data_IF_913358199751
#
_entry.id   IF_913358199751
#
_cell.length_a   1.000
_cell.length_b   1.000
_cell.length_c   1.000
_cell.angle_alpha   90.00
_cell.angle_beta   90.00
_cell.angle_gamma   90.00
#
_symmetry.space_group_name_H-M   'P 1'
#
loop_
_entity.id
_entity.type
_entity.pdbx_description
1 polymer ?
#
# COMPACT_ATOMS: atom_id res chain seq x y z
N UNK A 1 -47.72 -45.12 2.77
CA UNK A 1 -46.25 -44.95 3.06
C UNK A 1 -45.55 -44.80 2.14
N UNK A 2 -44.87 -43.67 1.51
CA UNK A 2 -43.91 -43.56 0.39
C UNK A 2 -43.01 -42.44 0.56
N UNK A 3 -41.84 -42.89 0.96
CA UNK A 3 -40.80 -41.83 1.05
C UNK A 3 -40.21 -41.07 -0.30
N UNK A 4 -40.77 -40.10 -0.25
CA UNK A 4 -40.51 -38.83 -1.00
C UNK A 4 -39.05 -37.58 -0.82
N UNK A 5 -37.93 -38.50 -1.38
CA UNK A 5 -36.77 -37.35 -1.31
C UNK A 5 -36.81 -36.81 -2.11
N UNK A 6 -37.32 -35.50 -1.87
CA UNK A 6 -37.44 -34.44 -2.86
C UNK A 6 -35.60 -33.39 -2.69
N UNK A 7 -35.12 -33.59 -3.42
CA UNK A 7 -34.04 -32.80 -3.73
C UNK A 7 -34.50 -31.61 -4.45
N UNK A 8 -34.45 -30.32 -3.60
CA UNK A 8 -34.67 -29.05 -3.84
C UNK A 8 -33.88 -28.00 -4.92
N UNK A 9 -34.38 -27.75 -6.11
CA UNK A 9 -34.23 -27.09 -7.36
C UNK A 9 -34.32 -25.62 -6.94
N UNK A 10 -32.43 -25.59 -6.98
CA UNK A 10 -31.72 -24.15 -6.54
C UNK A 10 -32.32 -23.01 -7.35
N UNK A 11 -33.13 -21.93 -6.72
CA UNK A 11 -33.78 -21.16 -7.36
C UNK A 11 -32.61 -20.28 -7.48
N UNK A 12 -32.16 -19.93 -8.73
CA UNK A 12 -30.70 -18.97 -8.89
C UNK A 12 -31.58 -17.67 -8.98
N UNK A 13 -31.84 -17.06 -8.28
CA UNK A 13 -32.82 -15.52 -8.25
C UNK A 13 -31.41 -14.77 -8.74
N UNK A 14 -32.31 -14.56 -10.42
CA UNK A 14 -31.55 -13.37 -11.25
C UNK A 14 -31.12 -12.28 -10.38
N UNK A 15 -29.98 -11.77 -10.49
CA UNK A 15 -29.97 -10.60 -9.66
C UNK A 15 -29.79 -9.70 -10.83
N UNK A 16 -31.06 -9.01 -10.45
CA UNK A 16 -30.85 -7.68 -11.47
C UNK A 16 -30.40 -6.71 -10.72
N UNK A 17 -29.44 -6.44 -11.77
CA UNK A 17 -28.25 -5.55 -11.55
C UNK A 17 -28.86 -3.87 -11.12
N UNK A 18 -29.28 -3.96 -9.84
CA UNK A 18 -29.92 -2.64 -9.41
C UNK A 18 -28.72 -1.75 -9.91
N UNK A 19 -28.50 -0.73 -10.94
CA UNK A 19 -27.53 0.02 -11.03
C UNK A 19 -27.90 1.36 -9.50
N UNK A 20 -26.43 0.65 -8.56
CA UNK A 20 -26.32 1.75 -7.28
C UNK A 20 -25.11 2.48 -7.71
N UNK A 21 -25.41 3.62 -7.92
CA UNK A 21 -24.93 4.66 -7.28
C UNK A 21 -24.12 4.82 -5.86
N UNK A 22 -22.82 4.29 -6.14
CA UNK A 22 -21.59 4.28 -5.09
C UNK A 22 -21.56 6.06 -5.07
N UNK A 23 -21.29 6.33 -3.50
CA UNK A 23 -21.24 7.66 -2.95
C UNK A 23 -20.35 7.44 -1.96
N UNK A 24 -19.25 8.51 -1.83
CA UNK A 24 -18.96 8.60 -0.59
C UNK A 24 -19.34 9.34 0.28
N UNK A 25 -19.01 8.37 1.70
CA UNK A 25 -19.50 9.50 3.00
C UNK A 25 -18.73 10.77 2.84
N UNK A 26 -19.08 11.55 2.47
CA UNK A 26 -18.63 13.28 2.82
C UNK A 26 -18.26 13.31 4.41
N UNK A 27 -17.32 13.91 4.50
CA UNK A 27 -16.68 13.74 6.10
C UNK A 27 -18.01 15.03 6.57
N UNK A 28 -19.07 15.63 5.89
CA UNK A 28 -20.58 16.00 7.19
C UNK A 28 -20.82 14.91 7.51
N UNK A 29 -20.39 13.96 7.97
CA UNK A 29 -20.56 13.28 9.32
C UNK A 29 -20.22 13.73 10.34
N UNK A 30 -19.28 14.98 9.98
CA UNK A 30 -19.03 16.01 11.27
C UNK A 30 -19.93 16.97 11.44
N UNK A 31 -20.84 17.21 10.70
CA UNK A 31 -21.64 18.05 10.63
C UNK A 31 -23.36 17.27 9.57
N UNK A 32 -24.01 16.96 11.12
CA UNK A 32 -24.85 16.29 10.60
C UNK A 32 -26.04 16.90 10.06
N UNK A 33 -26.30 17.97 9.69
CA UNK A 33 -27.09 18.97 8.53
C UNK A 33 -26.47 19.22 7.60
N UNK A 34 -25.43 19.10 7.66
CA UNK A 34 -24.94 19.01 5.88
C UNK A 34 -24.97 17.28 5.39
N UNK A 35 -24.99 16.51 6.07
CA UNK A 35 -25.34 15.40 5.56
C UNK A 35 -25.98 14.51 5.17
N UNK A 36 -27.36 15.51 6.34
CA UNK A 36 -29.29 15.59 5.99
C UNK A 36 -29.68 16.59 4.38
N UNK A 37 -28.81 17.95 4.72
CA UNK A 37 -29.21 18.46 2.99
C UNK A 37 -28.40 18.25 2.08
N UNK A 38 -27.59 16.89 1.92
CA UNK A 38 -26.77 16.07 0.89
C UNK A 38 -27.52 14.57 0.44
N UNK A 39 -28.53 13.91 1.20
CA UNK A 39 -28.92 12.92 1.43
C UNK A 39 -30.23 14.28 0.62
N UNK A 40 -30.83 14.75 1.12
CA UNK A 40 -32.23 15.74 0.54
C UNK A 40 -32.01 15.99 -1.09
N UNK A 41 -30.54 16.78 -0.98
CA UNK A 41 -29.57 16.99 -2.70
C UNK A 41 -30.37 15.38 -3.31
N UNK A 42 -29.98 14.52 -2.74
CA UNK A 42 -29.20 13.16 -3.88
C UNK A 42 -31.21 12.72 -3.80
N UNK A 43 -32.38 12.49 -3.50
CA UNK A 43 -33.44 12.10 -3.73
C UNK A 43 -33.89 13.13 -4.22
N UNK A 44 -34.19 14.94 -4.75
CA UNK A 44 -34.12 15.19 -5.39
C UNK A 44 -34.03 15.38 -6.97
N UNK A 45 -32.30 14.33 -6.66
CA UNK A 45 -32.22 14.31 -7.92
C UNK A 45 -32.56 13.04 -8.52
N UNK A 46 -33.16 11.84 -7.84
CA UNK A 46 -33.96 10.61 -8.45
C UNK A 46 -32.76 9.65 -7.23
N UNK A 47 -31.89 10.19 -6.19
CA UNK A 47 -30.67 8.92 -5.73
C UNK A 47 -31.31 8.76 -4.52
N UNK A 48 -31.97 7.49 -4.43
CA UNK A 48 -32.19 7.03 -2.92
C UNK A 48 -31.67 6.24 -2.06
N UNK A 49 -31.32 6.62 -0.77
CA UNK A 49 -30.43 5.68 0.05
C UNK A 49 -30.93 4.53 0.12
N UNK A 50 -29.99 3.61 -0.08
CA UNK A 50 -30.12 1.70 -0.23
C UNK A 50 -29.91 1.75 0.93
N UNK A 51 -28.24 1.71 1.29
CA UNK A 51 -27.65 1.38 2.25
C UNK A 51 -26.62 2.57 3.00
N UNK A 52 -25.97 2.55 4.15
CA UNK A 52 -24.74 3.09 4.25
C UNK A 52 -23.59 2.00 4.97
N UNK A 53 -22.31 2.49 4.33
CA UNK A 53 -21.05 1.82 4.43
C UNK A 53 -19.98 2.37 5.61
N UNK A 54 -18.53 1.70 6.18
CA UNK A 54 -17.57 2.45 6.95
C UNK A 54 -17.82 3.75 6.08
N UNK A 55 -17.28 4.23 4.94
CA UNK A 55 -16.99 5.06 3.99
C UNK A 55 -17.71 5.40 2.89
N UNK A 56 -19.00 4.81 2.24
CA UNK A 56 -19.15 4.66 1.15
C UNK A 56 -21.33 4.87 1.68
N UNK A 57 -21.94 5.91 0.97
CA UNK A 57 -23.09 5.67 0.88
C UNK A 57 -23.62 4.91 -0.49
N UNK A 58 -24.74 4.01 -0.22
CA UNK A 58 -25.18 3.07 -1.73
C UNK A 58 -26.90 3.72 -1.80
N UNK A 59 -26.76 4.29 -3.16
CA UNK A 59 -27.91 4.96 -3.78
C UNK A 59 -28.49 3.96 -4.80
N UNK A 60 -29.87 3.68 -4.55
CA UNK A 60 -30.76 3.49 -5.80
C UNK A 60 -31.34 4.43 -6.37
N UNK A 61 -31.37 4.03 -7.79
CA UNK A 61 -31.90 5.01 -8.75
C UNK A 61 -33.44 5.18 -8.67
N UNK A 62 -34.39 6.00 -8.27
CA UNK A 62 -35.50 6.06 -8.43
C UNK A 62 -36.22 7.90 -9.32
N UNK A 63 -37.50 7.76 -8.66
CA UNK A 63 -37.87 9.03 -9.32
C UNK A 63 -37.49 10.12 -8.40
N UNK A 64 -37.42 11.54 -8.85
CA UNK A 64 -37.25 12.95 -7.78
C UNK A 64 -38.35 12.72 -6.63
N UNK A 65 -37.86 12.48 -5.65
CA UNK A 65 -38.62 12.40 -4.70
C UNK A 65 -38.25 13.95 -3.37
N UNK A 66 -39.09 14.81 -2.63
CA UNK A 66 -38.61 15.71 -1.71
C UNK A 66 -39.00 15.30 -0.50
N UNK A 67 -37.98 14.87 0.32
CA UNK A 67 -37.77 14.30 1.37
C UNK A 67 -36.86 14.99 2.12
N UNK A 68 -37.11 14.62 3.54
CA UNK A 68 -36.38 15.19 4.74
C UNK A 68 -35.80 13.90 5.05
N UNK A 69 -34.32 14.11 5.80
CA UNK A 69 -32.90 13.41 6.36
C UNK A 69 -33.27 14.06 7.36
N UNK A 70 -33.06 12.78 8.62
CA UNK A 70 -32.67 13.06 10.12
C UNK A 70 -31.67 12.12 10.19
N UNK A 71 -30.29 12.71 11.05
CA UNK A 71 -29.42 12.11 11.42
C UNK A 71 -29.22 11.98 12.90
N UNK A 72 -28.91 11.15 13.45
CA UNK A 72 -28.79 10.59 14.77
C UNK A 72 -28.12 9.81 15.24
N UNK A 73 -27.21 10.27 16.21
CA UNK A 73 -25.80 9.88 16.61
C UNK A 73 -26.16 8.80 18.06
N UNK A 74 -25.40 7.82 18.32
CA UNK A 74 -25.66 6.83 19.36
C UNK A 74 -24.99 6.05 19.56
N UNK A 75 -24.21 6.10 20.91
CA UNK A 75 -23.38 5.38 20.88
C UNK A 75 -23.19 3.84 20.72
N UNK A 76 -24.33 3.55 21.22
CA UNK A 76 -24.62 1.74 21.39
C UNK A 76 -25.59 1.50 20.29
N UNK A 77 -26.55 0.24 19.99
CA UNK A 77 -27.67 0.55 19.46
C UNK A 77 -28.55 1.34 19.71
N UNK A 78 -29.04 1.39 18.92
CA UNK A 78 -30.58 2.46 18.59
C UNK A 78 -31.41 2.09 20.03
N UNK A 79 -32.03 2.63 20.52
CA UNK A 79 -33.49 2.23 21.13
C UNK A 79 -34.04 1.80 20.43
N UNK A 80 -35.20 0.73 20.63
CA UNK A 80 -36.62 0.52 19.94
C UNK A 80 -37.29 1.57 20.12
N UNK A 81 -37.31 2.24 21.64
CA UNK A 81 -38.51 2.88 21.98
C UNK A 81 -38.14 4.37 21.15
N UNK A 82 -37.07 4.59 20.62
CA UNK A 82 -36.87 6.02 19.55
C UNK A 82 -37.06 5.76 18.79
N UNK A 83 -36.79 4.33 17.63
CA UNK A 83 -37.17 3.96 16.48
C UNK A 83 -38.56 3.66 16.65
N UNK A 84 -39.62 3.23 17.43
CA UNK A 84 -41.38 3.71 17.13
C UNK A 84 -41.32 5.10 17.61
N UNK A 85 -40.86 5.89 18.43
CA UNK A 85 -41.40 7.06 18.03
C UNK A 85 -40.76 8.28 16.68
N UNK A 86 -40.13 7.60 15.78
CA UNK A 86 -40.30 7.93 14.90
C UNK A 86 -40.72 7.63 14.14
N UNK A 87 -41.38 6.41 14.17
CA UNK A 87 -41.97 5.79 13.15
C UNK A 87 -43.43 6.75 13.77
N UNK A 88 -43.73 6.52 14.51
CA UNK A 88 -45.01 7.60 14.99
C UNK A 88 -45.46 8.52 14.64
N UNK A 89 -44.72 9.35 13.94
CA UNK A 89 -44.50 10.48 13.44
C UNK A 89 -44.29 10.67 12.00
N UNK A 90 -44.48 9.56 11.38
CA UNK A 90 -44.27 9.38 10.35
C UNK A 90 -42.39 9.32 9.46
N UNK A 91 -41.80 9.43 10.11
CA UNK A 91 -40.29 9.09 9.96
C UNK A 91 -39.90 7.80 9.59
N UNK A 92 -39.12 7.08 9.07
CA UNK A 92 -38.78 5.54 8.76
C UNK A 92 -37.34 5.47 8.85
N UNK A 93 -36.72 4.65 9.66
CA UNK A 93 -35.05 4.07 9.63
C UNK A 93 -34.45 3.59 8.33
N UNK A 94 -33.55 4.40 8.00
CA UNK A 94 -33.25 4.08 6.57
C UNK A 94 -32.01 3.21 6.58
N UNK A 95 -30.70 3.82 7.53
CA UNK A 95 -29.64 3.19 6.85
C UNK A 95 -28.83 3.34 8.83
N UNK A 96 -28.03 2.55 9.19
CA UNK A 96 -27.19 2.76 10.00
C UNK A 96 -25.34 3.15 9.18
N UNK A 97 -24.71 3.87 9.58
CA UNK A 97 -23.55 4.20 9.38
C UNK A 97 -22.50 2.96 10.44
N UNK A 98 -21.41 2.67 10.28
CA UNK A 98 -20.34 1.95 11.43
C UNK A 98 -20.10 2.83 12.10
N UNK A 99 -20.37 4.26 12.38
CA UNK A 99 -19.86 4.88 13.22
C UNK A 99 -20.64 5.70 14.17
N UNK A 100 -21.79 4.59 14.84
CA UNK A 100 -22.57 4.97 15.47
C UNK A 100 -24.27 6.45 15.06
N UNK A 101 -24.02 6.36 13.47
CA UNK A 101 -24.98 7.22 13.40
C UNK A 101 -26.15 5.86 12.46
N UNK A 102 -27.35 6.76 12.94
CA UNK A 102 -28.61 6.66 12.63
C UNK A 102 -28.99 7.77 11.42
N UNK A 103 -30.11 6.85 10.37
CA UNK A 103 -30.03 7.95 9.57
C UNK A 103 -32.23 7.25 9.42
N UNK A 104 -32.94 8.72 9.40
CA UNK A 104 -33.88 8.69 9.45
C UNK A 104 -34.65 9.68 8.11
N UNK A 105 -35.70 9.00 7.51
CA UNK A 105 -36.02 9.82 6.46
C UNK A 105 -37.74 10.25 6.61
N UNK A 106 -38.29 11.06 5.91
CA UNK A 106 -40.15 11.18 5.91
C UNK A 106 -39.89 12.64 5.20
N UNK A 107 -41.13 12.32 4.58
CA UNK A 107 -41.90 12.93 3.48
C UNK A 107 -41.48 14.77 4.01
N UNK A 108 -41.45 15.60 2.66
CA UNK A 108 -41.35 17.24 3.39
C UNK A 108 -42.37 17.33 4.01
N UNK A 109 -42.64 18.00 4.69
CA UNK A 109 -43.83 18.66 5.94
C UNK A 109 -44.01 17.95 7.03
N UNK A 110 -43.18 16.50 7.17
CA UNK A 110 -43.63 16.01 8.46
C UNK A 110 -42.95 16.79 9.73
N UNK A 111 -43.14 16.79 10.74
CA UNK A 111 -43.37 17.26 12.06
C UNK A 111 -42.14 16.59 12.45
N UNK A 112 -40.98 17.17 13.21
CA UNK A 112 -40.08 16.07 13.77
C UNK A 112 -40.54 15.88 15.12
N UNK A 113 -40.18 14.62 15.57
CA UNK A 113 -40.88 13.60 16.70
C UNK A 113 -40.44 14.58 18.11
N UNK A 114 -41.32 14.84 18.75
CA UNK A 114 -41.31 15.38 20.31
C UNK A 114 -40.72 16.48 20.60
N UNK A 115 -40.80 17.28 21.84
CA UNK A 115 -39.58 18.02 22.31
C UNK A 115 -38.31 17.41 22.06
N UNK A 116 -37.85 17.99 21.01
CA UNK A 116 -36.45 17.98 20.79
C UNK A 116 -35.72 18.20 22.60
N UNK A 117 -34.62 17.20 23.04
CA UNK A 117 -33.83 17.77 24.23
C UNK A 117 -32.58 18.09 23.68
N UNK A 118 -32.48 18.88 22.99
CA UNK A 118 -30.97 19.85 22.49
C UNK A 118 -29.92 19.35 23.36
N UNK A 119 -30.20 19.48 24.47
CA UNK A 119 -29.15 19.42 25.58
C UNK A 119 -28.50 18.35 25.89
N UNK A 120 -29.05 17.24 25.87
CA UNK A 120 -28.70 15.94 26.19
C UNK A 120 -28.05 15.06 24.82
N UNK A 121 -28.95 15.47 23.62
CA UNK A 121 -28.31 15.33 22.61
C UNK A 121 -27.23 15.68 22.02
N UNK A 122 -26.36 16.86 22.59
CA UNK A 122 -25.35 18.48 22.11
C UNK A 122 -24.12 17.43 22.60
N UNK A 123 -24.43 16.62 23.89
CA UNK A 123 -23.13 16.19 25.20
C UNK A 123 -22.94 14.53 24.26
N UNK A 124 -24.12 13.97 23.54
CA UNK A 124 -23.64 12.32 22.69
C UNK A 124 -23.31 12.98 21.51
N UNK A 125 -23.16 14.23 20.66
CA UNK A 125 -22.78 14.74 19.54
C UNK A 125 -20.97 15.18 20.29
N UNK A 126 -20.87 16.24 20.91
CA UNK A 126 -19.61 16.32 22.14
C UNK A 126 -18.75 15.32 21.97
N UNK A 127 -18.81 14.50 22.33
CA UNK A 127 -18.28 13.09 22.58
C UNK A 127 -18.05 12.89 21.42
N UNK A 128 -18.62 12.30 20.81
CA UNK A 128 -18.29 11.50 19.03
C UNK A 128 -17.39 12.71 18.51
N UNK A 129 -17.45 13.55 18.69
CA UNK A 129 -16.45 14.45 17.81
C UNK A 129 -15.42 15.09 18.77
N UNK A 130 -15.03 15.25 19.98
CA UNK A 130 -13.90 14.96 20.87
C UNK A 130 -13.32 13.59 19.94
N UNK A 131 -13.80 12.49 20.13
CA UNK A 131 -13.17 11.23 19.58
C UNK A 131 -12.74 11.47 17.81
N UNK A 132 -13.15 11.79 17.33
CA UNK A 132 -12.91 12.19 16.06
C UNK A 132 -12.20 12.92 15.86
N UNK A 133 -11.73 14.26 16.49
CA UNK A 133 -10.93 15.86 16.17
C UNK A 133 -9.57 14.89 16.67
N UNK A 134 -9.23 14.04 17.85
CA UNK A 134 -8.65 13.33 18.61
C UNK A 134 -8.25 12.69 17.34
N UNK A 135 -8.82 11.68 16.76
CA UNK A 135 -7.91 10.85 15.51
C UNK A 135 -7.60 11.59 14.93
N UNK A 136 -8.45 13.12 14.27
CA UNK A 136 -7.95 13.38 13.22
C UNK A 136 -6.66 14.38 13.65
N UNK A 137 -6.41 14.42 15.26
CA UNK A 137 -5.12 14.76 15.39
C UNK A 137 -3.79 14.07 15.23
N UNK A 138 -4.25 12.93 15.94
CA UNK A 138 -3.02 12.01 16.24
C UNK A 138 -2.60 11.67 14.38
N UNK A 139 -3.97 11.36 13.37
CA UNK A 139 -3.36 11.44 11.87
C UNK A 139 -2.25 12.51 11.62
N UNK A 140 -2.75 13.36 12.03
CA UNK A 140 -2.49 14.77 11.50
C UNK A 140 -0.51 14.59 12.15
N UNK A 141 -0.05 14.41 13.52
CA UNK A 141 1.00 14.03 14.48
C UNK A 141 1.69 12.83 13.38
N UNK A 142 0.96 11.80 13.38
CA UNK A 142 1.76 10.44 12.25
C UNK A 142 2.46 10.73 10.92
N UNK A 143 1.52 11.49 10.30
CA UNK A 143 2.04 12.30 9.15
C UNK A 143 3.22 13.48 9.25
N UNK A 144 3.07 14.05 10.37
CA UNK A 144 4.37 14.72 10.41
C UNK A 144 5.31 14.52 10.90
N UNK A 145 5.42 13.34 11.80
CA UNK A 145 6.51 12.17 12.37
C UNK A 145 7.45 11.87 11.15
N UNK A 146 6.32 11.09 10.28
CA UNK A 146 6.84 10.89 8.72
C UNK A 146 7.15 11.44 8.11
N UNK A 147 6.87 12.63 7.33
CA UNK A 147 7.69 13.44 6.88
C UNK A 147 8.97 13.76 7.74
N UNK A 148 8.99 14.26 8.54
CA UNK A 148 10.21 14.39 9.63
C UNK A 148 11.33 13.56 9.71
N UNK A 149 10.52 12.38 9.71
CA UNK A 149 11.63 10.77 9.33
C UNK A 149 12.33 10.62 8.16
N UNK A 150 11.66 11.36 7.32
CA UNK A 150 11.97 11.03 5.42
C UNK A 150 12.60 12.40 5.09
N UNK A 151 12.91 13.40 5.87
CA UNK A 151 13.40 14.49 5.59
C UNK A 151 14.68 14.05 6.10
N UNK A 152 14.78 13.44 7.61
CA UNK A 152 16.32 13.41 8.19
C UNK A 152 16.90 11.98 7.33
N UNK A 153 16.49 11.10 6.75
CA UNK A 153 16.91 9.87 6.34
C UNK A 153 17.44 10.21 4.63
N UNK A 154 16.61 10.86 4.42
CA UNK A 154 17.25 11.46 2.73
C UNK A 154 18.07 12.21 2.88
N UNK A 155 18.27 13.16 4.34
CA UNK A 155 19.06 14.30 3.72
C UNK A 155 18.25 15.25 3.29
N UNK A 156 18.62 16.72 3.65
CA UNK A 156 18.10 17.83 3.13
C UNK A 156 18.60 18.27 1.63
N UNK A 157 19.91 17.86 1.29
CA UNK A 157 20.45 17.62 0.04
C UNK A 157 19.95 16.89 -1.31
N UNK A 158 19.04 16.32 -0.68
CA UNK A 158 18.91 15.15 -1.52
C UNK A 158 17.39 15.80 -2.48
N UNK A 159 16.70 16.34 -1.83
CA UNK A 159 15.77 17.45 -2.35
C UNK A 159 16.21 18.41 -3.51
N UNK A 160 17.50 18.61 -3.53
CA UNK A 160 18.27 19.24 -4.32
C UNK A 160 18.61 19.07 -5.56
N UNK A 161 18.91 17.47 -5.40
CA UNK A 161 19.79 16.81 -6.66
C UNK A 161 18.65 16.64 -8.10
N UNK A 162 19.57 17.31 -9.05
CA UNK A 162 18.79 17.25 -10.74
C UNK A 162 18.27 16.08 -11.27
N UNK A 163 19.10 15.12 -10.69
CA UNK A 163 19.06 13.81 -11.53
C UNK A 163 17.94 12.63 -10.92
N UNK A 164 17.21 13.44 -9.92
CA UNK A 164 16.22 11.63 -9.37
C UNK A 164 15.08 12.17 -8.50
N UNK A 165 15.48 13.46 -7.85
CA UNK A 165 14.92 13.64 -6.96
C UNK A 165 13.38 14.35 -6.88
N UNK A 166 12.73 14.15 -7.91
CA UNK A 166 11.57 14.84 -8.30
C UNK A 166 10.40 13.80 -7.85
N UNK A 167 10.67 12.62 -7.37
CA UNK A 167 9.68 11.79 -6.77
C UNK A 167 9.33 11.97 -5.04
N UNK A 168 10.85 12.45 -4.57
CA UNK A 168 11.19 12.52 -3.12
C UNK A 168 10.11 13.90 -2.38
N UNK A 169 10.45 14.88 -3.86
CA UNK A 169 9.54 16.00 -3.91
C UNK A 169 8.36 16.25 -3.94
N UNK A 170 7.54 15.21 -4.85
CA UNK A 170 6.25 14.49 -4.87
C UNK A 170 5.79 14.06 -3.80
N UNK A 171 6.16 13.42 -2.99
CA UNK A 171 5.72 12.15 -2.28
C UNK A 171 5.63 13.42 -1.00
N UNK A 172 6.66 14.41 -0.49
CA UNK A 172 6.50 15.20 0.60
C UNK A 172 5.72 16.55 0.54
N UNK A 173 5.26 16.70 -1.01
CA UNK A 173 4.36 17.94 -0.87
C UNK A 173 2.89 17.09 -0.60
N UNK A 174 2.58 15.71 -1.41
CA UNK A 174 1.36 15.08 -0.77
C UNK A 174 1.19 14.90 0.30
N UNK A 175 2.16 14.63 1.43
CA UNK A 175 2.22 14.19 2.49
C UNK A 175 1.44 15.59 3.03
N UNK A 176 2.41 16.85 2.92
CA UNK A 176 2.07 18.50 3.22
C UNK A 176 0.19 18.66 3.40
N UNK A 177 -0.07 18.26 1.81
CA UNK A 177 -1.42 18.51 1.45
C UNK A 177 -2.12 17.58 2.35
N UNK A 178 -1.86 16.28 2.70
CA UNK A 178 -2.84 15.46 3.69
C UNK A 178 -2.74 16.18 4.81
N UNK A 179 -1.53 16.52 5.52
CA UNK A 179 -1.54 17.65 6.58
C UNK A 179 -2.24 18.29 6.68
N UNK A 180 -2.34 18.93 5.62
CA UNK A 180 -2.73 20.54 5.89
C UNK A 180 -4.54 20.20 5.96
N UNK A 181 -4.76 18.84 4.60
CA UNK A 181 -6.09 18.61 4.66
C UNK A 181 -7.04 18.26 5.58
N UNK A 182 -5.76 17.48 6.84
CA UNK A 182 -6.57 16.81 8.52
C UNK A 182 -6.25 18.78 9.28
N UNK A 183 -6.01 19.14 9.12
CA UNK A 183 -5.96 20.11 10.21
C UNK A 183 -7.21 21.52 9.61
N UNK A 184 -7.37 21.38 8.74
CA UNK A 184 -8.14 22.33 7.46
C UNK A 184 -10.08 21.57 7.99
N UNK A 185 -9.80 19.94 7.96
CA UNK A 185 -10.95 19.06 8.94
C UNK A 185 -11.40 19.74 10.35
N UNK A 186 -10.62 19.28 11.18
CA UNK A 186 -10.04 19.93 12.58
C UNK A 186 -11.01 21.26 12.75
N UNK A 187 -10.35 22.29 12.32
CA UNK A 187 -10.62 23.67 11.84
C UNK A 187 -12.01 24.07 11.52
N UNK A 188 -12.24 22.82 10.76
CA UNK A 188 -13.59 23.14 10.14
C UNK A 188 -14.78 22.39 10.95
N UNK A 189 -14.53 21.56 11.55
CA UNK A 189 -15.14 20.92 12.44
C UNK A 189 -15.24 21.87 14.04
N UNK A 190 -14.47 22.39 14.32
CA UNK A 190 -14.69 23.41 15.31
C UNK A 190 -15.06 24.77 14.93
N UNK A 191 -15.09 25.21 14.10
CA UNK A 191 -15.50 26.34 13.49
C UNK A 191 -17.69 25.85 13.36
N UNK A 192 -17.61 24.77 12.75
CA UNK A 192 -19.31 24.40 12.82
C UNK A 192 -19.68 24.25 14.60
N UNK A 193 -19.38 24.19 15.30
CA UNK A 193 -19.31 23.40 17.02
C UNK A 193 -19.88 24.83 17.59
N UNK A 194 -18.64 25.62 17.47
CA UNK A 194 -18.90 27.24 17.90
C UNK A 194 -20.18 28.16 17.41
N UNK A 195 -21.10 27.29 16.09
CA UNK A 195 -21.93 28.17 15.81
C UNK A 195 -22.92 27.45 15.79
N UNK A 196 -23.01 26.21 16.42
CA UNK A 196 -24.26 25.06 16.61
C UNK A 196 -25.30 25.74 17.55
N UNK A 197 -26.63 26.36 16.91
CA UNK A 197 -27.53 26.53 17.62
C UNK A 197 -27.88 28.08 17.20
N UNK A 198 -27.28 29.07 16.23
CA UNK A 198 -27.07 30.31 15.51
C UNK A 198 -27.73 30.01 14.23
N UNK A 199 -27.41 29.50 13.09
CA UNK A 199 -28.00 29.51 11.88
C UNK A 199 -29.15 28.15 11.77
N UNK A 200 -29.97 28.70 10.91
CA UNK A 200 -30.54 28.01 10.06
C UNK A 200 -29.97 27.82 8.66
N UNK A 201 -30.33 25.88 8.10
CA UNK A 201 -29.50 25.95 6.78
C UNK A 201 -27.82 26.29 6.73
N UNK A 202 -26.90 25.55 7.33
CA UNK A 202 -25.82 25.06 6.46
C UNK A 202 -25.76 24.06 4.78
N UNK A 203 -25.62 24.40 3.62
CA UNK A 203 -25.90 24.07 2.26
C UNK A 203 -24.72 23.21 2.14
N UNK A 204 -25.48 22.19 1.62
CA UNK A 204 -23.91 21.02 0.88
C UNK A 204 -22.81 21.70 0.46
N UNK A 205 -21.53 21.61 0.92
CA UNK A 205 -20.48 22.12 0.05
C UNK A 205 -19.82 21.01 -1.03
N UNK A 206 -19.91 21.43 -2.11
CA UNK A 206 -19.28 21.09 -3.49
C UNK A 206 -17.89 20.58 -3.04
N UNK A 207 -16.95 21.19 -2.47
CA UNK A 207 -15.68 21.93 -2.21
C UNK A 207 -15.07 20.99 -0.89
N UNK A 208 -15.79 20.78 -0.37
CA UNK A 208 -15.45 19.74 0.97
C UNK A 208 -15.40 18.95 0.20
N UNK A 209 -16.63 18.29 -0.48
CA UNK A 209 -16.50 16.84 -1.35
C UNK A 209 -14.92 16.22 -2.05
N UNK A 210 -14.83 17.34 -2.87
CA UNK A 210 -13.14 17.09 -3.74
C UNK A 210 -12.23 17.27 -3.05
N UNK A 211 -12.23 17.88 -1.95
CA UNK A 211 -11.13 17.76 -0.94
C UNK A 211 -11.18 16.57 0.28
N UNK A 212 -12.43 15.33 0.26
CA UNK A 212 -12.05 14.31 0.72
C UNK A 212 -11.11 13.57 -0.44
N UNK A 213 -11.97 13.50 -1.83
CA UNK A 213 -11.14 12.92 -2.83
C UNK A 213 -9.87 13.20 -3.01
N UNK A 214 -9.40 14.21 -2.56
CA UNK A 214 -7.76 14.82 -2.82
C UNK A 214 -7.11 14.15 -2.05
N UNK A 215 -7.93 14.13 -0.70
CA UNK A 215 -6.41 13.45 0.49
C UNK A 215 -6.73 12.14 0.25
N UNK A 216 -7.82 11.24 -0.03
CA UNK A 216 -7.66 9.78 -0.71
C UNK A 216 -6.91 9.32 -1.72
N UNK A 217 -6.65 10.16 -2.94
CA UNK A 217 -5.95 10.30 -4.06
C UNK A 217 -4.50 10.53 -3.21
N UNK A 218 -4.08 11.66 -2.57
CA UNK A 218 -2.88 11.57 -1.88
C UNK A 218 -2.52 10.62 -0.88
N UNK A 219 -2.74 9.85 -0.63
CA UNK A 219 -2.64 8.71 -0.19
C UNK A 219 -2.25 7.78 -0.16
N UNK A 220 -3.13 7.35 -1.83
CA UNK A 220 -2.53 6.10 -2.53
C UNK A 220 -1.82 6.62 -2.90
N UNK A 221 -1.63 8.08 -3.61
CA UNK A 221 -0.31 8.48 -4.46
C UNK A 221 1.12 8.09 -3.63
N UNK A 222 0.84 8.23 -2.44
CA UNK A 222 1.98 8.23 -1.19
C UNK A 222 2.19 6.81 -1.43
N UNK A 223 1.21 5.73 -1.10
CA UNK A 223 1.11 4.20 -0.99
C UNK A 223 2.23 3.81 -2.21
N UNK A 224 1.90 4.19 -3.63
CA UNK A 224 2.50 3.79 -5.15
C UNK A 224 3.99 3.92 -4.69
N UNK A 225 4.24 5.70 -4.50
CA UNK A 225 5.72 6.44 -4.38
C UNK A 225 6.07 5.64 -2.96
N UNK A 226 6.20 5.08 -2.22
CA UNK A 226 6.58 4.44 -1.25
C UNK A 226 6.79 3.28 -1.41
N UNK A 227 6.06 2.05 -2.60
CA UNK A 227 6.31 1.15 -3.01
C UNK A 227 7.63 1.46 -4.21
N UNK A 228 7.31 2.53 -4.94
CA UNK A 228 8.39 2.98 -5.70
C UNK A 228 9.78 3.36 -4.74
N UNK A 229 9.90 3.63 -3.69
CA UNK A 229 10.85 3.70 -3.06
C UNK A 229 11.33 2.48 -2.25
N UNK A 230 10.80 1.63 -2.04
CA UNK A 230 11.47 0.39 -1.89
C UNK A 230 12.00 -0.25 -2.68
N UNK A 231 11.36 -0.30 -4.14
CA UNK A 231 12.18 -1.09 -5.22
C UNK A 231 13.49 -0.19 -5.93
N UNK A 232 13.17 1.03 -5.19
CA UNK A 232 14.64 1.37 -5.51
C UNK A 232 16.08 1.71 -4.76
N UNK A 233 15.54 1.92 -3.70
CA UNK A 233 15.91 0.96 -2.67
C UNK A 233 16.83 -0.39 -2.56
N UNK A 234 15.73 -1.51 -2.77
CA UNK A 234 16.40 -2.67 -3.73
C UNK A 234 17.40 -2.70 -4.92
N UNK A 235 16.91 -2.06 -5.90
CA UNK A 235 17.80 -1.44 -6.75
C UNK A 235 19.20 -1.38 -6.58
N UNK A 236 19.15 0.21 -5.96
CA UNK A 236 20.51 0.66 -5.39
C UNK A 236 21.28 -0.19 -4.18
N UNK A 237 20.61 -1.25 -3.58
CA UNK A 237 20.90 -2.02 -2.89
C UNK A 237 22.01 -3.40 -3.65
N UNK A 238 21.51 -3.59 -5.13
CA UNK A 238 22.07 -4.30 -5.72
C UNK A 238 23.40 -4.27 -6.84
N UNK A 239 23.49 -2.90 -7.01
CA UNK A 239 24.58 -2.23 -7.57
C UNK A 239 24.92 -0.69 -7.55
N UNK A 240 25.34 -0.91 -6.30
CA UNK A 240 26.69 0.98 -6.40
C UNK A 240 28.39 0.77 -7.11
N UNK A 241 28.54 0.94 -7.87
CA UNK A 241 29.76 1.13 -8.40
C UNK A 241 30.86 1.50 -7.70
N UNK A 242 30.64 2.73 -6.85
CA UNK A 242 31.70 3.61 -6.02
C UNK A 242 32.19 3.00 -4.81
N UNK A 243 31.60 1.61 -4.59
CA UNK A 243 32.30 0.70 -3.08
C UNK A 243 32.86 -0.45 -3.73
N UNK A 244 33.30 -0.47 -5.06
CA UNK A 244 34.05 -1.42 -5.39
C UNK A 244 35.69 -1.98 -4.64
N UNK A 245 36.16 -2.96 -4.86
CA UNK A 245 37.63 -2.79 -3.81
C UNK A 245 38.41 -4.15 -5.12
N UNK A 246 40.18 -3.98 -4.34
CA UNK A 246 40.48 -4.62 -5.89
C UNK A 246 40.43 -6.08 -5.04
N UNK A 247 40.66 -7.30 -5.87
CA UNK A 247 40.31 -8.94 -6.48
C UNK A 247 41.13 -9.09 -4.42
N UNK A 248 42.28 -9.00 -4.34
CA UNK A 248 43.13 -9.47 -3.16
C UNK A 248 42.61 -9.14 -1.98
N UNK A 249 41.93 -7.51 -2.25
CA UNK A 249 41.81 -6.82 -0.92
C UNK A 249 39.67 -7.89 -0.74
N UNK A 250 39.26 -7.95 -1.47
CA UNK A 250 38.04 -8.76 -2.16
C UNK A 250 38.00 -9.96 -1.04
N UNK A 251 38.88 -11.08 -1.58
CA UNK A 251 39.51 -12.72 -1.21
C UNK A 251 39.70 -12.47 0.16
N UNK A 252 40.51 -11.95 0.96
CA UNK A 252 40.51 -11.69 2.10
C UNK A 252 39.35 -11.54 3.34
N UNK A 253 38.66 -10.33 2.55
CA UNK A 253 37.63 -10.11 3.33
C UNK A 253 36.40 -11.19 3.27
N UNK A 254 36.51 -11.79 2.37
CA UNK A 254 35.49 -12.98 1.65
C UNK A 254 35.90 -13.97 2.97
N UNK A 255 37.35 -14.59 2.73
CA UNK A 255 38.24 -15.40 3.54
C UNK A 255 37.85 -14.89 5.25
N UNK A 256 38.21 -14.15 5.62
CA UNK A 256 37.87 -13.39 7.20
C UNK A 256 36.90 -13.61 7.17
N UNK A 257 35.48 -13.53 6.64
CA UNK A 257 34.14 -14.10 7.02
C UNK A 257 33.87 -15.46 6.43
N UNK A 258 34.56 -16.18 6.10
CA UNK A 258 34.54 -17.56 5.62
C UNK A 258 33.31 -18.30 4.63
N UNK A 259 33.25 -17.58 3.71
CA UNK A 259 32.49 -17.07 2.63
C UNK A 259 32.72 -17.89 1.76
N UNK A 260 31.81 -18.65 1.00
CA UNK A 260 32.16 -19.23 0.23
C UNK A 260 32.51 -18.28 -1.60
N UNK A 261 33.53 -19.01 -2.19
CA UNK A 261 33.34 -17.87 -3.51
C UNK A 261 34.37 -18.65 -4.47
N UNK A 262 34.56 -18.68 -5.90
CA UNK A 262 35.51 -19.31 -6.70
C UNK A 262 35.65 -18.05 -7.77
N UNK A 263 37.05 -18.00 -8.34
CA UNK A 263 37.77 -17.56 -9.56
C UNK A 263 37.67 -17.52 -10.79
N UNK A 264 37.69 -16.85 -11.41
CA UNK A 264 38.41 -17.39 -13.01
C UNK A 264 39.46 -18.51 -12.82
N UNK A 265 40.14 -18.15 -12.03
CA UNK A 265 41.69 -18.81 -12.04
C UNK A 265 40.81 -20.57 -11.68
N UNK A 266 40.31 -20.61 -10.93
CA UNK A 266 39.68 -22.26 -10.43
C UNK A 266 38.77 -22.51 -12.08
N UNK A 267 38.52 -21.75 -13.06
CA UNK A 267 38.24 -22.22 -14.30
C UNK A 267 39.21 -22.62 -15.00
N UNK A 268 40.53 -22.50 -14.60
CA UNK A 268 41.69 -22.90 -15.13
C UNK A 268 42.48 -21.99 -16.41
N UNK A 269 42.17 -20.81 -15.51
CA UNK A 269 42.27 -19.43 -16.63
C UNK A 269 43.55 -19.27 -15.89
N UNK A 270 44.89 -18.50 -15.95
CA UNK A 270 45.74 -17.73 -14.98
C UNK A 270 45.60 -16.16 -14.99
N UNK A 271 45.57 -16.08 -13.75
CA UNK A 271 45.79 -14.34 -13.63
C UNK A 271 46.38 -13.80 -14.97
N UNK A 272 46.14 -13.02 -16.01
CA UNK A 272 46.02 -12.74 -16.89
C UNK A 272 45.94 -10.42 -17.17
N UNK A 273 45.95 -10.20 -17.79
CA UNK A 273 45.53 -8.37 -17.48
C UNK A 273 44.50 -8.30 -17.76
N UNK A 274 43.21 -8.31 -16.56
CA UNK A 274 42.05 -7.76 -16.77
C UNK A 274 41.65 -6.84 -17.08
N UNK A 275 40.65 -6.37 -18.12
CA UNK A 275 40.85 -5.21 -18.62
C UNK A 275 39.67 -4.34 -17.75
N UNK A 276 38.73 -5.08 -17.11
CA UNK A 276 37.63 -4.46 -15.92
C UNK A 276 37.36 -5.47 -14.86
N UNK A 277 37.63 -4.97 -13.81
CA UNK A 277 37.38 -5.89 -12.72
C UNK A 277 36.40 -4.80 -11.63
N UNK A 278 35.37 -5.33 -11.50
CA UNK A 278 34.63 -4.56 -9.92
C UNK A 278 34.60 -5.42 -9.51
N UNK A 279 34.86 -5.38 -7.67
CA UNK A 279 34.81 -6.54 -6.49
C UNK A 279 34.47 -5.71 -5.56
N UNK A 280 32.98 -6.26 -4.49
CA UNK A 280 33.02 -5.62 -3.68
C UNK A 280 32.32 -6.35 -2.69
N UNK A 281 32.67 -6.22 -1.22
CA UNK A 281 31.75 -6.50 -0.35
C UNK A 281 31.17 -5.88 0.93
N UNK A 282 29.85 -5.96 0.25
CA UNK A 282 28.99 -5.14 1.10
C UNK A 282 28.67 -5.45 2.58
N UNK A 283 28.99 -5.39 3.42
CA UNK A 283 28.52 -5.10 5.04
C UNK A 283 27.69 -4.29 5.57
N UNK A 284 26.63 -3.92 6.08
CA UNK A 284 25.60 -2.99 6.51
C UNK A 284 24.60 -2.52 5.11
N UNK A 285 24.06 -3.41 4.34
CA UNK A 285 23.03 -3.03 4.35
C UNK A 285 21.72 -2.93 4.66
N UNK A 286 20.37 -2.58 4.54
CA UNK A 286 19.45 -2.50 5.75
C UNK A 286 18.62 -4.32 5.40
N UNK A 287 19.03 -4.96 4.37
CA UNK A 287 18.57 -5.85 4.18
C UNK A 287 18.72 -7.51 4.32
N UNK A 288 19.90 -7.16 4.00
CA UNK A 288 21.14 -8.45 4.06
C UNK A 288 22.37 -8.30 4.97
N UNK A 289 22.54 -9.83 5.14
CA UNK A 289 23.73 -9.58 6.81
C UNK A 289 25.02 -9.97 5.85
N UNK A 290 25.09 -10.43 4.89
CA UNK A 290 26.70 -9.93 3.98
C UNK A 290 26.11 -10.20 2.66
N UNK A 291 26.89 -9.34 1.89
CA UNK A 291 26.55 -9.28 0.25
C UNK A 291 27.51 -8.99 -0.01
N UNK A 292 27.90 -9.54 -1.13
CA UNK A 292 29.11 -9.70 -2.35
C UNK A 292 28.53 -9.50 -3.47
N UNK A 293 29.42 -8.95 -4.82
CA UNK A 293 29.26 -8.79 -5.99
C UNK A 293 30.74 -8.67 -6.83
N UNK A 294 31.00 -9.36 -7.66
CA UNK A 294 32.38 -9.09 -8.26
C UNK A 294 32.10 -9.40 -9.89
N UNK A 295 32.98 -8.79 -10.53
CA UNK A 295 32.87 -8.97 -12.43
C UNK A 295 33.83 -9.00 -12.68
N UNK A 296 34.15 -9.43 -13.39
CA UNK A 296 36.11 -10.44 -14.56
C UNK A 296 35.40 -10.06 -15.78
N UNK A 297 35.89 -9.18 -16.02
CA UNK A 297 35.93 -9.34 -17.97
C UNK A 297 37.55 -9.34 -18.54
N UNK A 298 38.02 -10.42 -18.97
CA UNK A 298 39.19 -10.55 -19.49
C UNK A 298 38.95 -10.05 -21.54
N UNK A 299 39.96 -9.46 -21.94
CA UNK A 299 39.70 -9.66 -23.47
C UNK A 299 40.85 -10.32 -24.16
N UNK A 300 40.38 -10.81 -25.52
CA UNK A 300 41.35 -11.13 -26.92
C UNK A 300 41.93 -12.82 -27.29
N UNK A 301 41.33 -13.20 -28.11
CA UNK A 301 41.56 -13.47 -29.39
C UNK A 301 40.63 -13.89 -30.12
N UNK A 302 39.11 -14.52 -29.99
CA UNK A 302 38.24 -14.13 -30.72
C UNK A 302 37.05 -14.49 -30.46
N UNK A 303 36.70 -14.32 -28.28
CA UNK A 303 36.02 -14.83 -27.53
C UNK A 303 36.14 -13.94 -26.42
N UNK A 304 35.04 -13.31 -25.70
CA UNK A 304 34.69 -12.56 -24.57
C UNK A 304 34.27 -13.89 -23.32
N UNK A 305 35.60 -13.68 -22.28
CA UNK A 305 35.30 -14.65 -21.30
C UNK A 305 34.79 -13.28 -20.19
N UNK A 306 33.60 -13.58 -19.76
CA UNK A 306 32.56 -13.05 -18.62
C UNK A 306 32.56 -13.86 -17.36
N UNK A 307 32.79 -13.47 -16.37
CA UNK A 307 32.12 -14.13 -14.61
C UNK A 307 31.68 -13.14 -14.05
N UNK A 308 30.21 -13.32 -13.55
CA UNK A 308 29.56 -12.11 -12.56
C UNK A 308 28.91 -12.97 -11.42
N UNK A 309 29.57 -12.70 -10.25
CA UNK A 309 29.13 -13.59 -9.07
C UNK A 309 28.31 -12.88 -8.18
N UNK A 310 27.05 -13.32 -7.52
CA UNK A 310 26.34 -12.56 -7.16
C UNK A 310 25.69 -12.92 -5.50
N UNK A 311 26.39 -13.12 -4.37
CA UNK A 311 25.83 -13.42 -3.38
C UNK A 311 24.90 -12.83 -2.20
N UNK A 312 23.98 -13.01 -1.90
CA UNK A 312 22.98 -12.17 -0.58
C UNK A 312 22.72 -13.47 0.63
N UNK A 313 22.93 -12.97 1.16
CA UNK A 313 22.11 -13.80 2.61
C UNK A 313 20.90 -12.51 3.35
N UNK A 314 20.13 -13.20 3.04
CA UNK A 314 18.99 -12.02 3.49
C UNK A 314 18.15 -12.12 4.80
N UNK A 315 17.88 -11.23 5.70
CA UNK A 315 17.88 -10.92 6.67
C UNK A 315 16.48 -10.88 7.47
N UNK A 316 15.54 -11.29 6.76
CA UNK A 316 14.57 -12.03 6.49
C UNK A 316 13.91 -13.06 5.72
N UNK A 317 13.14 -14.10 6.40
CA UNK A 317 12.82 -15.42 5.40
C UNK A 317 11.75 -15.15 3.90
N UNK A 318 11.28 -14.33 4.16
CA UNK A 318 10.48 -14.02 2.96
C UNK A 318 10.49 -13.16 1.82
N UNK A 319 11.87 -12.45 2.06
CA UNK A 319 12.40 -11.77 1.00
C UNK A 319 13.20 -12.60 0.06
N UNK A 320 14.01 -13.68 0.24
CA UNK A 320 14.52 -14.72 -0.42
C UNK A 320 14.15 -14.73 -2.00
N UNK A 321 12.61 -15.11 -1.44
CA UNK A 321 11.53 -15.66 -2.89
C UNK A 321 11.41 -14.47 -3.75
N UNK A 322 11.39 -13.11 -3.37
CA UNK A 322 11.00 -11.74 -3.64
C UNK A 322 12.27 -11.52 -4.73
N UNK A 323 13.28 -11.51 -3.80
CA UNK A 323 14.82 -11.24 -4.54
C UNK A 323 14.98 -12.39 -5.43
N UNK A 324 14.93 -13.47 -5.56
CA UNK A 324 15.21 -14.81 -6.63
C UNK A 324 13.91 -14.54 -7.63
N UNK A 325 12.76 -13.81 -7.53
CA UNK A 325 11.52 -13.21 -8.62
C UNK A 325 12.21 -12.12 -8.96
N UNK A 326 13.22 -11.00 -8.39
CA UNK A 326 13.20 -10.19 -8.99
C UNK A 326 14.79 -10.49 -9.95
N UNK A 327 15.70 -10.97 -9.68
CA UNK A 327 16.58 -11.22 -10.40
C UNK A 327 16.78 -12.74 -11.69
N UNK A 328 15.73 -13.50 -11.62
CA UNK A 328 16.10 -14.67 -12.43
C UNK A 328 15.06 -13.96 -13.78
N UNK A 329 15.85 -14.39 -14.64
CA UNK A 329 15.25 -14.31 -15.69
C UNK A 329 14.09 -14.70 -16.21
N UNK A 330 12.71 -14.24 -17.29
CA UNK A 330 11.86 -15.20 -17.60
C UNK A 330 12.07 -15.96 -18.53
N UNK A 331 13.72 -16.23 -19.12
CA UNK A 331 13.85 -17.01 -20.02
C UNK A 331 14.95 -18.67 -18.99
N UNK A 332 14.91 -18.09 -17.84
CA UNK A 332 15.21 -19.48 -17.18
C UNK A 332 14.07 -20.49 -16.95
N UNK A 333 14.82 -21.89 -16.78
CA UNK A 333 14.16 -23.10 -17.00
C UNK A 333 14.20 -23.06 -15.52
N UNK A 334 12.94 -24.00 -14.67
CA UNK A 334 13.66 -23.99 -12.80
C UNK A 334 13.99 -25.49 -13.35
N UNK A 335 14.89 -25.88 -12.80
CA UNK A 335 15.92 -27.11 -12.73
C UNK A 335 15.48 -27.81 -11.06
N UNK A 336 15.20 -29.41 -11.41
CA UNK A 336 15.09 -29.85 -9.83
C UNK A 336 16.50 -30.49 -9.54
N UNK A 337 16.88 -29.97 -8.43
CA UNK A 337 17.83 -30.32 -7.62
C UNK A 337 17.41 -30.78 -6.46
N UNK A 338 18.28 -31.62 -5.25
CA UNK A 338 18.62 -31.92 -4.55
C UNK A 338 19.66 -31.03 -3.54
N UNK A 339 20.64 -30.28 -4.15
CA UNK A 339 21.57 -29.40 -3.67
C UNK A 339 20.91 -27.71 -3.49
N UNK A 340 19.67 -27.15 -3.98
CA UNK A 340 18.94 -26.18 -3.90
C UNK A 340 17.77 -26.18 -3.39
N UNK A 341 17.14 -25.65 -2.41
CA UNK A 341 15.48 -25.26 -2.72
C UNK A 341 15.12 -25.33 -3.79
N UNK A 342 15.67 -23.91 -4.88
CA UNK A 342 15.10 -23.79 -5.73
C UNK A 342 16.32 -23.06 -6.81
N UNK A 343 16.62 -23.48 -7.92
CA UNK A 343 17.59 -23.42 -8.75
C UNK A 343 16.49 -22.88 -10.41
N UNK A 344 17.07 -22.02 -10.62
CA UNK A 344 16.94 -21.41 -12.21
C UNK A 344 18.24 -21.58 -13.12
N UNK A 345 18.03 -22.08 -14.12
CA UNK A 345 18.94 -22.44 -14.98
C UNK A 345 18.58 -22.42 -16.74
N UNK A 346 20.33 -21.28 -17.30
CA UNK A 346 19.68 -21.16 -18.61
C UNK A 346 21.02 -21.25 -18.97
N UNK A 347 21.01 -22.33 -19.60
CA UNK A 347 22.65 -22.15 -20.46
C UNK A 347 22.68 -22.71 -22.13
N UNK A 348 23.60 -21.85 -22.77
CA UNK A 348 23.93 -22.39 -24.33
C UNK A 348 25.44 -22.23 -24.50
N UNK A 349 25.73 -22.60 -25.65
CA UNK A 349 27.01 -24.03 -26.01
C UNK A 349 28.50 -22.28 -25.40
N UNK A 350 28.32 -21.19 -25.34
CA UNK A 350 29.44 -20.26 -24.87
C UNK A 350 28.58 -19.53 -23.43
N UNK A 351 27.89 -19.64 -22.95
CA UNK A 351 27.00 -19.14 -21.88
C UNK A 351 26.43 -19.95 -20.55
N UNK A 352 26.13 -19.62 -19.64
CA UNK A 352 25.68 -20.16 -18.37
C UNK A 352 25.06 -19.25 -17.51
N UNK A 353 23.91 -19.46 -17.20
CA UNK A 353 23.13 -17.89 -15.98
C UNK A 353 22.62 -18.95 -15.04
N UNK A 354 22.78 -19.38 -13.48
CA UNK A 354 22.24 -19.59 -12.68
C UNK A 354 21.72 -18.90 -11.88
N UNK A 355 20.51 -19.06 -11.33
CA UNK A 355 19.85 -18.06 -9.75
C UNK A 355 18.91 -19.13 -9.04
N UNK A 356 20.15 -19.37 -7.87
CA UNK A 356 19.88 -20.85 -7.05
C UNK A 356 19.36 -20.06 -5.48
N UNK A 357 18.21 -20.52 -4.52
CA UNK A 357 17.87 -20.31 -3.55
C UNK A 357 18.16 -21.37 -2.71
N UNK A 358 18.84 -21.14 -1.62
CA UNK A 358 19.29 -22.48 -0.59
C UNK A 358 19.10 -21.73 0.76
N UNK A 359 17.86 -21.85 1.57
CA UNK A 359 17.52 -21.28 3.18
C UNK A 359 17.41 -19.70 2.72
N UNK A 360 18.05 -19.28 3.52
CA UNK A 360 17.88 -17.71 3.12
C UNK A 360 19.15 -16.91 2.47
N UNK A 361 19.86 -17.89 1.25
CA UNK A 361 20.96 -17.37 0.46
C UNK A 361 20.10 -17.57 -0.53
N UNK A 362 20.42 -16.01 -1.74
CA UNK A 362 20.26 -15.86 -3.09
C UNK A 362 21.61 -16.19 -3.71
N UNK A 363 21.85 -16.70 -4.60
CA UNK A 363 22.90 -16.67 -5.61
C UNK A 363 22.83 -16.62 -6.88
N UNK A 364 23.33 -15.29 -7.44
CA UNK A 364 22.70 -15.29 -9.07
C UNK A 364 24.31 -15.51 -9.73
N UNK A 365 24.64 -16.57 -10.83
CA UNK A 365 25.94 -16.41 -11.67
C UNK A 365 25.46 -16.40 -12.92
N UNK A 366 26.57 -15.29 -13.61
CA UNK A 366 26.26 -15.48 -15.31
C UNK A 366 27.61 -15.52 -15.26
N UNK A 367 28.22 -16.83 -16.07
CA UNK A 367 29.14 -17.02 -16.58
C UNK A 367 29.27 -16.76 -18.69
N UNK A 368 30.14 -16.22 -19.29
CA UNK A 368 30.30 -16.43 -20.43
C UNK A 368 31.86 -17.12 -21.07
N UNK A 369 31.58 -17.68 -21.86
CA UNK A 369 33.19 -18.90 -22.07
C UNK A 369 33.37 -20.15 -22.46
N UNK A 370 34.49 -20.41 -22.68
CA UNK A 370 34.44 -21.90 -22.92
C UNK A 370 34.08 -22.69 -22.45
N UNK A 371 33.76 -22.98 -20.95
CA UNK A 371 34.03 -24.00 -20.04
C UNK A 371 32.58 -23.80 -19.47
N UNK A 372 31.41 -23.47 -20.00
CA UNK A 372 30.19 -23.74 -19.08
C UNK A 372 30.45 -24.71 -18.05
N UNK A 373 30.08 -25.72 -18.55
CA UNK A 373 30.13 -27.24 -17.72
C UNK A 373 30.88 -26.79 -16.64
N UNK A 374 32.31 -26.12 -16.84
CA UNK A 374 33.10 -26.26 -15.67
C UNK A 374 32.76 -25.21 -14.31
N UNK A 375 32.08 -24.09 -14.73
CA UNK A 375 31.47 -22.95 -14.10
C UNK A 375 30.35 -23.80 -13.67
N UNK A 376 29.45 -24.62 -14.07
CA UNK A 376 28.32 -25.09 -13.06
C UNK A 376 28.65 -26.03 -12.20
N UNK A 377 29.93 -27.19 -12.55
CA UNK A 377 30.42 -28.10 -11.63
C UNK A 377 30.48 -27.15 -10.56
N UNK A 378 31.72 -25.97 -10.60
CA UNK A 378 31.89 -25.10 -9.60
C UNK A 378 30.84 -24.34 -8.70
N UNK A 379 30.46 -24.19 -9.18
CA UNK A 379 28.59 -23.10 -8.54
C UNK A 379 28.04 -24.50 -7.40
N UNK A 380 27.74 -25.99 -8.25
CA UNK A 380 27.27 -26.98 -7.46
C UNK A 380 27.97 -27.10 -5.98
N UNK A 381 29.32 -27.33 -6.32
CA UNK A 381 30.20 -27.58 -5.11
C UNK A 381 30.67 -26.77 -4.26
N UNK A 382 30.51 -25.52 -4.31
CA UNK A 382 30.76 -23.92 -3.77
C UNK A 382 29.72 -23.78 -3.15
N UNK A 383 28.37 -23.78 -3.71
CA UNK A 383 26.85 -23.23 -3.06
C UNK A 383 25.96 -24.30 -2.49
N UNK A 384 26.02 -25.73 -2.77
CA UNK A 384 25.65 -26.80 -2.94
C UNK A 384 25.39 -26.95 -1.50
N UNK A 385 24.03 -27.66 -0.96
CA UNK A 385 24.32 -28.45 0.38
C UNK A 385 24.47 -29.61 0.23
#
# INVERSE_FOLDING_TARGET
MPHDTGHPAVFRGRRQAVMRAIRMISTEIYEPRGTEAYLEEMERKGYHLDAAGKLLFYFKRTEPQDMRYRVEYWQDELPDKLIAQYKDCGWEYVAETQRHVYIFRAPAGTPLPGPYDWEQRRDQYRRYMRTAVWLNLVLAVVVLAVITGLCIWAGVEAYFDPKGSWWLTITTAALILACVYTVFQVVHARRYWKNMGKTEHTNSRRLYRVGCWLAVLGVVVYLGALGAQFANLFRQSVHDPANFVPLTQMSEQLDAKDLPYFTLEDLGRPDGETWEQLSGVYSHQPLTRTQYSWYIMMPYADEEQRLRLDYYEVSLPLLDRALLASIRSDYMERTETDRFDTLYRDAEETYLRMTARLGRKVIDMSYTGNNPDKAEALFYETFGR
#
